data_IF_257258717433
#
_entry.id   IF_257258717433
#
_cell.length_a   1.000
_cell.length_b   1.000
_cell.length_c   1.000
_cell.angle_alpha   90.00
_cell.angle_beta   90.00
_cell.angle_gamma   90.00
#
_symmetry.space_group_name_H-M   'P 1'
#
loop_
_entity.id
_entity.type
_entity.pdbx_description
1 polymer ?
#
# COMPACT_ATOMS: atom_id res chain seq x y z
N UNK A 1 -10.33 4.90 3.16
CA UNK A 1 -8.85 4.92 2.42
C UNK A 1 -7.68 5.13 3.68
N UNK A 2 -6.49 4.53 3.51
CA UNK A 2 -5.31 4.81 4.42
C UNK A 2 -4.13 5.30 3.50
N UNK A 3 -3.57 6.13 4.32
CA UNK A 3 -2.07 6.76 3.96
C UNK A 3 -1.48 5.48 4.04
N UNK A 4 -0.41 4.98 3.40
CA UNK A 4 1.00 4.25 3.99
C UNK A 4 1.99 5.22 3.31
N UNK A 5 3.43 4.86 4.00
CA UNK A 5 4.28 4.60 3.21
C UNK A 5 4.98 3.50 2.73
N UNK A 6 5.07 3.10 1.58
CA UNK A 6 5.57 2.39 0.74
C UNK A 6 6.94 1.79 1.19
N UNK A 7 7.73 1.25 1.92
CA UNK A 7 9.12 -0.04 2.01
C UNK A 7 9.07 -0.41 0.84
N UNK A 8 8.26 -0.71 -0.30
CA UNK A 8 8.12 -1.98 -0.77
C UNK A 8 9.09 -1.57 -2.06
N UNK A 9 10.09 -2.16 -2.65
CA UNK A 9 11.04 -1.62 -3.59
C UNK A 9 9.95 -1.05 -5.10
N UNK A 10 9.18 -1.86 -4.91
CA UNK A 10 8.12 -1.39 -5.76
C UNK A 10 6.64 -2.36 -6.27
N UNK A 11 5.43 -1.41 -6.08
CA UNK A 11 4.28 -1.70 -5.95
C UNK A 11 3.56 -1.25 -7.39
N UNK A 12 2.67 -2.47 -7.97
CA UNK A 12 1.91 -1.88 -9.00
C UNK A 12 0.43 -2.54 -9.05
N UNK A 13 -0.48 -1.72 -9.99
CA UNK A 13 -2.30 -2.08 -9.62
C UNK A 13 -2.18 -3.47 -10.18
N UNK A 14 -3.17 -4.09 -9.04
CA UNK A 14 -3.50 -5.54 -9.31
C UNK A 14 -2.40 -6.38 -8.47
N UNK A 15 -1.36 -5.72 -7.68
CA UNK A 15 -0.31 -6.68 -7.11
C UNK A 15 -1.05 -7.37 -5.86
N UNK A 16 -0.64 -8.24 -5.00
CA UNK A 16 -1.18 -8.62 -3.99
C UNK A 16 -0.26 -8.01 -2.53
N UNK A 17 -1.30 -7.34 -1.64
CA UNK A 17 -0.74 -6.87 -0.86
C UNK A 17 -0.75 -7.80 0.65
N UNK A 18 0.04 -7.92 1.76
CA UNK A 18 -0.25 -8.43 3.09
C UNK A 18 0.10 -7.48 3.84
N UNK A 19 -1.08 -7.03 4.93
CA UNK A 19 -0.51 -5.97 5.74
C UNK A 19 -0.88 -7.36 7.26
N UNK A 20 0.38 -6.74 7.75
CA UNK A 20 0.52 -7.35 9.25
C UNK A 20 0.11 -6.22 10.07
N UNK A 21 -0.41 -6.22 11.24
CA UNK A 21 0.12 -5.60 12.65
C UNK A 21 -0.38 -6.59 14.11
N UNK A 22 0.53 -5.92 15.30
CA UNK A 22 0.28 -6.79 16.13
C UNK A 22 -1.16 -6.95 16.87
N UNK A 23 -1.99 -6.01 16.18
CA UNK A 23 -3.58 -5.72 16.97
C UNK A 23 -3.94 -6.21 15.57
N UNK A 24 -3.77 -5.76 14.46
CA UNK A 24 -5.09 -5.92 13.43
C UNK A 24 -5.02 -7.45 13.04
N UNK A 25 -3.80 -7.91 13.10
CA UNK A 25 -3.83 -9.20 12.67
C UNK A 25 -3.09 -9.29 11.27
N UNK A 26 -3.40 -10.40 10.31
CA UNK A 26 -2.96 -10.43 8.68
C UNK A 26 -4.47 -10.29 8.50
N UNK A 27 -4.32 -9.35 7.30
CA UNK A 27 -4.96 -8.89 5.92
C UNK A 27 -4.60 -9.05 4.60
N UNK A 28 -5.11 -9.71 3.88
CA UNK A 28 -4.73 -10.24 2.57
C UNK A 28 -5.70 -9.43 2.09
N UNK A 29 -4.96 -8.73 1.06
CA UNK A 29 -6.10 -7.73 -0.01
C UNK A 29 -5.20 -7.41 -1.70
N UNK A 30 -6.03 -7.50 -2.62
CA UNK A 30 -5.31 -6.79 -4.02
C UNK A 30 -5.60 -4.96 -3.79
N UNK A 31 -4.30 -4.81 -4.68
CA UNK A 31 -4.31 -3.14 -5.48
C UNK A 31 -5.75 -3.29 -6.47
N UNK A 32 -6.72 -2.55 -5.88
CA UNK A 32 -7.47 -2.35 -7.07
C UNK A 32 -7.27 -0.79 -7.31
N UNK A 33 -7.09 0.12 -6.24
CA UNK A 33 -6.83 1.61 -7.02
C UNK A 33 -5.69 2.26 -5.65
N UNK A 34 -4.78 2.69 -6.12
CA UNK A 34 -3.87 3.39 -5.76
C UNK A 34 -3.72 4.78 -6.27
N UNK A 35 -3.32 5.75 -4.91
CA UNK A 35 -3.10 7.22 -5.33
C UNK A 35 -1.56 7.58 -4.93
N UNK A 36 -0.59 7.94 -5.35
CA UNK A 36 0.84 8.28 -5.33
C UNK A 36 0.81 9.67 -5.02
N UNK A 37 1.90 10.09 -3.75
CA UNK A 37 1.90 11.42 -3.34
C UNK A 37 3.20 11.49 -4.28
N UNK A 38 2.77 12.36 -5.50
CA UNK A 38 4.13 12.60 -5.49
C UNK A 38 5.03 14.03 -5.68
N UNK A 39 6.28 14.27 -5.83
CA UNK A 39 7.18 15.17 -5.54
C UNK A 39 6.52 16.62 -5.38
N UNK A 40 5.96 16.97 -6.19
CA UNK A 40 4.93 18.13 -6.00
C UNK A 40 3.83 18.87 -4.94
N UNK A 41 3.67 17.28 -3.90
CA UNK A 41 2.48 17.81 -3.11
C UNK A 41 1.24 16.90 -3.32
N UNK A 42 1.47 16.60 -4.37
CA UNK A 42 -0.32 16.45 -5.29
C UNK A 42 -0.03 14.46 -4.65
N UNK A 43 -1.40 14.13 -4.86
CA UNK A 43 -2.03 12.89 -4.75
C UNK A 43 -2.68 12.63 -6.42
N UNK A 44 -1.99 11.82 -6.90
CA UNK A 44 -2.39 11.30 -7.90
C UNK A 44 -2.76 9.69 -8.38
N UNK A 45 -3.57 9.27 -9.02
CA UNK A 45 -3.80 8.17 -9.43
C UNK A 45 -2.55 7.71 -10.00
N UNK A 46 -2.23 6.32 -9.52
CA UNK A 46 -1.08 6.25 -10.12
C UNK A 46 -0.70 4.32 -10.46
N UNK A 47 -0.44 4.01 -11.61
CA UNK A 47 -0.62 2.03 -11.54
C UNK A 47 0.64 1.64 -10.53
N UNK A 48 1.19 2.45 -10.40
CA UNK A 48 3.19 2.19 -9.60
C UNK A 48 3.33 3.46 -8.65
N UNK A 49 3.89 2.44 -6.99
CA UNK A 49 4.47 2.98 -6.60
C UNK A 49 5.62 2.70 -6.27
N UNK A 50 6.85 3.35 -5.93
CA UNK A 50 7.85 3.01 -5.96
C UNK A 50 8.28 3.05 -4.41
N UNK A 51 9.64 2.83 -4.10
CA UNK A 51 10.18 2.45 -2.57
C UNK A 51 10.25 4.31 -1.92
N UNK A 52 9.86 4.49 -0.67
CA UNK A 52 9.84 5.64 -0.16
C UNK A 52 8.74 6.74 -0.30
N UNK A 53 7.91 6.38 -1.36
CA UNK A 53 6.73 7.13 -1.46
C UNK A 53 5.36 6.81 -0.57
N UNK A 54 4.63 8.06 -0.87
CA UNK A 54 3.57 7.67 0.45
C UNK A 54 2.87 7.48 -0.65
N UNK A 55 1.67 6.40 -0.31
CA UNK A 55 0.65 5.95 -1.38
C UNK A 55 -0.77 5.84 -0.52
N UNK A 56 -2.43 6.38 -0.75
CA UNK A 56 -3.11 5.98 -0.47
C UNK A 56 -3.74 4.76 -1.29
N UNK A 57 -4.24 3.44 -0.58
CA UNK A 57 -4.81 2.28 -0.84
C UNK A 57 -6.15 2.37 -0.29
N UNK A 58 -7.20 1.51 -0.95
CA UNK A 58 -8.35 1.15 -0.42
C UNK A 58 -8.08 -0.33 -0.01
N UNK A 59 -8.49 -1.23 1.22
CA UNK A 59 -8.16 -2.17 1.68
C UNK A 59 -9.77 -2.25 2.18
N UNK A 60 -10.09 -3.93 2.66
CA UNK A 60 -11.56 -4.44 3.41
C UNK A 60 -11.01 -4.52 4.65
N UNK A 61 -10.34 -3.28 4.95
CA UNK A 61 -10.06 -3.77 6.61
C UNK A 61 -9.67 -2.67 7.71
N UNK A 62 -9.54 -2.06 8.43
CA UNK A 62 -8.89 -1.23 9.37
C UNK A 62 -7.75 -1.61 9.80
N UNK A 63 -6.73 -1.18 8.83
CA UNK A 63 -5.63 -0.64 9.04
C UNK A 63 -4.89 0.51 9.80
N UNK A 64 -3.95 0.37 10.73
CA UNK A 64 -3.59 1.32 11.84
C UNK A 64 -1.91 1.38 11.43
N UNK A 65 -1.57 3.06 11.56
CA UNK A 65 -1.02 3.28 11.63
C UNK A 65 0.93 2.74 11.75
N UNK A 66 0.71 1.79 13.27
CA UNK A 66 1.92 0.69 13.30
C UNK A 66 1.76 -0.64 12.27
N UNK A 67 0.53 -1.17 11.27
CA UNK A 67 0.92 -1.90 10.84
C UNK A 67 1.90 -1.85 9.90
N UNK A 68 2.32 -2.74 9.09
CA UNK A 68 3.43 -2.91 8.01
C UNK A 68 2.60 -3.67 6.46
N UNK A 69 2.85 -3.05 5.60
CA UNK A 69 2.65 -3.26 4.12
C UNK A 69 3.81 -3.90 3.76
N UNK A 70 3.34 -5.40 3.03
CA UNK A 70 4.29 -6.27 2.14
C UNK A 70 3.87 -6.46 1.26
N UNK A 71 4.39 -6.43 -0.66
CA UNK A 71 3.81 -7.17 -1.12
C UNK A 71 4.29 -8.73 -1.63
N UNK A 72 3.34 -9.14 -1.46
CA UNK A 72 3.19 -10.66 -1.95
C UNK A 72 3.69 -10.93 -3.57
N UNK A 73 4.99 -11.52 -3.76
CA UNK A 73 5.45 -12.00 -4.48
C UNK A 73 5.33 -13.57 -4.84
N UNK A 74 3.92 -14.26 -5.88
CA UNK A 74 4.18 -15.82 -6.06
C UNK A 74 5.35 -15.96 -6.48
N UNK A 75 6.26 -17.04 -6.34
CA UNK A 75 7.35 -17.33 -6.92
C UNK A 75 7.35 -18.57 -7.85
#
# INVERSE_FOLDING_TARGET
MIEIKSSATKLSLGDDILVIGDTTGVIEGKVEEMRVLQENGDMIESDVCVNGQTLTLKVDGKIRTNDKLFKVEDA
#
